data_IF_156529710155
#
_entry.id   IF_156529710155
#
_cell.length_a   1.000
_cell.length_b   1.000
_cell.length_c   1.000
_cell.angle_alpha   90.00
_cell.angle_beta   90.00
_cell.angle_gamma   90.00
#
_symmetry.space_group_name_H-M   'P 1'
#
loop_
_entity.id
_entity.type
_entity.pdbx_description
1 polymer ?
#
# COMPACT_ATOMS: atom_id res chain seq x y z
N UNK A 1 9.43 -0.66 1.74
CA UNK A 1 10.41 -1.54 2.41
C UNK A 1 11.23 -2.13 1.45
N UNK A 2 12.66 -2.15 1.56
CA UNK A 2 13.94 -2.84 0.87
C UNK A 2 13.29 -4.61 0.34
N UNK A 3 13.70 -5.18 -0.96
CA UNK A 3 14.09 -6.32 -0.87
C UNK A 3 14.75 -6.93 0.04
N UNK A 4 16.07 -6.25 0.30
CA UNK A 4 16.95 -6.49 1.13
C UNK A 4 16.47 -6.90 3.00
N UNK A 5 15.51 -5.99 2.95
CA UNK A 5 14.85 -5.99 4.90
C UNK A 5 14.12 -7.44 4.79
N UNK A 6 13.11 -7.78 3.77
CA UNK A 6 12.73 -8.73 3.60
C UNK A 6 13.34 -10.01 4.12
N UNK A 7 13.97 -10.06 3.04
CA UNK A 7 14.96 -11.23 3.73
C UNK A 7 15.96 -11.30 4.38
N UNK A 8 16.31 -10.44 4.80
CA UNK A 8 17.01 -10.15 6.57
C UNK A 8 15.71 -10.90 7.33
N UNK A 9 14.31 -10.45 7.10
CA UNK A 9 13.28 -10.97 8.21
C UNK A 9 13.25 -12.45 7.72
N UNK A 10 13.14 -13.31 6.17
CA UNK A 10 13.08 -14.41 5.99
C UNK A 10 14.46 -15.28 6.48
N UNK A 11 15.25 -14.52 6.57
CA UNK A 11 16.49 -15.35 7.23
C UNK A 11 16.72 -15.51 8.35
N UNK A 12 15.96 -14.33 9.24
CA UNK A 12 15.70 -14.67 10.59
C UNK A 12 14.59 -15.59 11.04
N UNK A 13 14.02 -16.35 9.86
CA UNK A 13 13.17 -17.29 10.35
C UNK A 13 11.65 -16.97 10.00
N UNK A 14 11.35 -16.10 9.57
CA UNK A 14 10.08 -15.36 9.81
C UNK A 14 9.58 -15.81 8.00
N UNK A 15 8.04 -15.80 8.15
CA UNK A 15 7.45 -16.14 6.87
C UNK A 15 6.80 -15.55 6.00
N UNK A 16 6.33 -15.39 5.21
CA UNK A 16 5.06 -14.92 4.43
C UNK A 16 4.02 -15.39 4.62
N UNK A 17 2.70 -15.03 5.15
CA UNK A 17 1.72 -14.95 5.30
C UNK A 17 0.51 -14.89 4.51
N UNK A 18 0.86 -13.96 3.57
CA UNK A 18 -0.12 -13.81 2.65
C UNK A 18 0.45 -13.04 1.52
N UNK A 19 -0.43 -13.33 0.51
CA UNK A 19 0.09 -12.29 -0.67
C UNK A 19 -1.16 -11.78 -1.63
N UNK A 20 -0.64 -10.44 -1.67
CA UNK A 20 -1.98 -9.68 -2.39
C UNK A 20 -1.50 -9.12 -4.19
N UNK A 21 -2.08 -9.45 -4.85
CA UNK A 21 -1.28 -8.68 -6.19
C UNK A 21 -2.28 -7.61 -6.57
N UNK A 22 -2.09 -6.41 -6.79
CA UNK A 22 -2.67 -5.26 -7.07
C UNK A 22 -2.51 -4.87 -8.55
N UNK A 23 -3.25 -5.38 -9.78
CA UNK A 23 -3.36 -4.92 -10.73
C UNK A 23 -3.87 -3.32 -11.10
N UNK A 24 -2.77 -2.75 -11.67
CA UNK A 24 -3.20 -1.17 -12.11
C UNK A 24 -3.12 -0.88 -13.83
N UNK A 25 -3.66 -0.34 -14.13
CA UNK A 25 -3.59 0.24 -15.42
C UNK A 25 -2.56 1.25 -15.61
N UNK A 26 -2.05 1.49 -16.72
CA UNK A 26 -1.15 2.94 -16.72
C UNK A 26 -2.02 3.64 -18.08
N UNK A 27 -1.17 5.04 -18.00
CA UNK A 27 -2.21 5.65 -19.07
C UNK A 27 -2.37 4.94 -20.36
N UNK A 28 -1.27 4.40 -20.92
CA UNK A 28 -0.74 3.59 -22.48
C UNK A 28 -1.99 1.86 -22.41
N UNK A 29 -2.62 1.91 -21.30
CA UNK A 29 -3.26 0.72 -21.63
C UNK A 29 -2.96 -0.31 -20.78
N UNK A 30 -1.31 -0.28 -20.56
CA UNK A 30 -0.42 -1.26 -20.39
C UNK A 30 -0.77 -1.53 -18.53
N UNK A 31 -0.67 -2.94 -18.50
CA UNK A 31 -0.93 -3.66 -17.00
C UNK A 31 0.04 -3.60 -16.14
N UNK A 32 0.50 -3.18 -14.83
CA UNK A 32 1.68 -3.60 -13.93
C UNK A 32 1.10 -3.92 -12.87
N UNK A 33 1.85 -4.96 -11.99
CA UNK A 33 1.46 -5.46 -10.76
C UNK A 33 2.00 -4.96 -10.14
N UNK A 34 1.91 -4.82 -8.98
CA UNK A 34 2.32 -4.83 -7.36
C UNK A 34 1.96 -5.68 -5.83
N UNK A 35 3.10 -6.31 -6.07
CA UNK A 35 2.58 -7.01 -4.96
C UNK A 35 2.72 -6.83 -3.23
N UNK A 36 1.82 -7.10 -2.52
CA UNK A 36 1.16 -6.99 -1.09
C UNK A 36 2.03 -7.64 0.03
N UNK A 37 3.16 -8.14 0.30
CA UNK A 37 3.16 -9.15 0.90
C UNK A 37 2.67 -8.85 2.96
N UNK A 38 2.14 -9.98 3.12
CA UNK A 38 2.25 -10.15 4.86
C UNK A 38 3.29 -10.66 5.47
N UNK A 39 3.84 -10.32 5.79
CA UNK A 39 5.12 -10.67 7.10
C UNK A 39 4.69 -11.59 8.09
N UNK A 40 5.32 -11.79 8.82
CA UNK A 40 5.06 -12.48 9.70
C UNK A 40 5.65 -12.10 10.89
N UNK A 41 6.48 -11.26 10.76
CA UNK A 41 7.69 -10.25 11.85
C UNK A 41 7.32 -8.71 12.26
N UNK A 42 6.05 -8.15 11.23
CA UNK A 42 6.08 -7.51 11.29
C UNK A 42 4.20 -7.10 11.29
N UNK A 43 3.45 -6.02 11.72
CA UNK A 43 1.89 -5.30 11.60
C UNK A 43 1.79 -5.24 9.81
N UNK A 44 0.61 -5.53 9.44
CA UNK A 44 0.03 -4.57 8.19
C UNK A 44 1.30 -5.69 7.24
N UNK A 45 0.18 -5.09 6.16
CA UNK A 45 0.81 -5.63 4.46
C UNK A 45 1.65 -4.63 4.06
N UNK A 46 3.00 -5.04 3.37
CA UNK A 46 3.96 -4.65 2.91
C UNK A 46 4.13 -4.30 1.38
N UNK A 47 4.85 -3.70 0.54
CA UNK A 47 4.80 -3.58 -0.99
C UNK A 47 6.45 -3.42 -0.68
N UNK A 48 7.04 -3.96 -2.01
CA UNK A 48 8.52 -4.08 -1.83
C UNK A 48 8.97 -2.79 -2.86
N UNK A 49 9.91 -2.31 -2.33
CA UNK A 49 10.68 -0.91 -2.83
C UNK A 49 11.28 -0.59 -4.37
N UNK A 50 11.51 0.41 -4.53
CA UNK A 50 12.50 0.40 -5.64
C UNK A 50 14.07 0.24 -5.08
N UNK A 51 14.80 -0.13 -5.96
CA UNK A 51 16.49 -0.37 -5.43
C UNK A 51 16.77 0.80 -5.44
N UNK A 52 16.39 1.85 -6.27
CA UNK A 52 16.72 3.17 -5.77
C UNK A 52 15.42 3.92 -6.03
N UNK A 53 15.42 5.53 -5.47
CA UNK A 53 14.08 6.23 -5.55
C UNK A 53 13.05 6.12 -4.66
N UNK A 54 11.95 6.73 -4.95
CA UNK A 54 10.71 6.76 -4.20
C UNK A 54 9.88 5.54 -5.11
N UNK A 55 9.06 4.75 -4.43
CA UNK A 55 8.24 4.09 -4.83
C UNK A 55 8.19 2.73 -5.02
N UNK A 56 7.33 2.19 -5.02
CA UNK A 56 6.98 0.56 -5.24
C UNK A 56 7.53 -0.33 -6.51
N UNK A 57 8.20 -1.40 -6.49
CA UNK A 57 8.66 -2.38 -7.87
C UNK A 57 7.37 -2.78 -8.42
N UNK A 58 6.94 -2.65 -9.67
CA UNK A 58 5.82 -2.57 -10.21
C UNK A 58 6.49 -4.11 -11.64
N UNK A 59 5.92 -5.00 -11.97
CA UNK A 59 5.57 -5.90 -12.81
C UNK A 59 4.81 -6.19 -13.70
N UNK A 60 4.99 -5.83 -14.99
CA UNK A 60 4.53 -6.33 -16.16
C UNK A 60 4.07 -8.09 -16.75
N UNK A 61 4.73 -8.80 -16.22
CA UNK A 61 4.58 -10.19 -16.34
C UNK A 61 4.31 -10.87 -15.17
N UNK A 62 2.74 -11.10 -14.89
CA UNK A 62 2.34 -11.59 -13.72
C UNK A 62 3.10 -12.90 -13.13
N UNK A 63 3.04 -13.74 -14.36
CA UNK A 63 3.87 -14.95 -14.35
C UNK A 63 5.16 -15.16 -13.73
N UNK A 64 6.14 -13.86 -14.05
CA UNK A 64 7.30 -13.98 -13.64
C UNK A 64 7.19 -13.05 -12.19
N UNK A 65 6.17 -12.29 -11.39
CA UNK A 65 6.17 -11.85 -10.38
C UNK A 65 5.70 -13.26 -9.02
N UNK A 66 4.82 -13.92 -10.20
CA UNK A 66 4.29 -15.35 -9.34
C UNK A 66 5.73 -16.28 -8.94
N UNK A 67 6.49 -16.24 -9.69
CA UNK A 67 7.76 -17.17 -9.73
C UNK A 67 8.58 -16.78 -8.60
N UNK A 68 8.58 -15.19 -8.80
CA UNK A 68 9.48 -14.60 -7.71
C UNK A 68 9.08 -14.76 -6.31
N UNK A 69 7.70 -14.87 -6.32
CA UNK A 69 6.90 -14.79 -4.78
C UNK A 69 7.00 -16.00 -3.99
N UNK A 70 7.02 -16.99 -5.45
CA UNK A 70 7.22 -18.68 -4.91
C UNK A 70 8.83 -18.90 -4.79
N UNK A 71 9.63 -18.68 -5.12
CA UNK A 71 10.98 -19.45 -5.05
C UNK A 71 11.93 -17.95 -4.34
N UNK A 72 11.90 -17.15 -4.26
CA UNK A 72 12.44 -15.98 -3.56
C UNK A 72 11.95 -15.99 -2.17
N UNK A 73 10.58 -15.92 -2.12
CA UNK A 73 9.83 -15.38 -0.58
C UNK A 73 9.50 -16.76 0.02
N UNK A 74 9.48 -17.70 -0.61
CA UNK A 74 9.09 -19.24 -0.18
C UNK A 74 7.33 -19.10 0.13
N UNK A 75 6.74 -18.56 -0.50
CA UNK A 75 5.43 -18.52 -0.47
C UNK A 75 4.35 -19.32 -1.08
N UNK A 76 3.97 -20.47 -0.39
CA UNK A 76 2.97 -21.46 -1.85
C UNK A 76 1.72 -21.55 -1.70
N UNK A 77 0.99 -20.47 -0.62
CA UNK A 77 -0.37 -20.44 -0.51
C UNK A 77 -1.15 -19.76 -1.57
N UNK A 78 -2.50 -19.38 -1.52
CA UNK A 78 -3.16 -19.18 -2.85
C UNK A 78 -2.84 -17.14 -2.60
N UNK A 79 -2.63 -16.70 -4.09
CA UNK A 79 -1.68 -15.53 -4.26
C UNK A 79 -3.24 -14.69 -5.06
N UNK A 80 -4.03 -13.72 -4.19
CA UNK A 80 -4.77 -13.31 -4.25
C UNK A 80 -4.67 -11.57 -5.79
N UNK A 81 -5.34 -11.71 -6.53
CA UNK A 81 -5.19 -10.86 -7.66
C UNK A 81 -6.64 -10.20 -7.63
N UNK A 82 -6.13 -8.35 -7.53
CA UNK A 82 -7.26 -7.65 -7.46
C UNK A 82 -6.74 -6.65 -8.69
N UNK A 83 -7.87 -6.25 -9.70
CA UNK A 83 -7.97 -4.96 -10.44
C UNK A 83 -7.86 -3.16 -9.21
N UNK A 84 -7.07 -2.66 -9.40
CA UNK A 84 -7.05 -1.56 -8.34
C UNK A 84 -8.10 -0.87 -7.66
N UNK A 85 -9.31 -0.81 -9.01
CA UNK A 85 -10.55 -0.37 -8.89
C UNK A 85 -11.64 -1.31 -7.68
N UNK A 86 -11.41 -2.36 -7.66
CA UNK A 86 -12.16 -3.69 -7.29
C UNK A 86 -12.85 -2.79 -5.52
N UNK A 87 -13.88 -2.81 -5.29
CA UNK A 87 -14.58 -3.01 -4.26
C UNK A 87 -13.99 -3.79 -3.21
N UNK A 88 -13.31 -4.79 -3.26
CA UNK A 88 -12.72 -6.02 -2.25
C UNK A 88 -11.54 -5.22 -1.95
N UNK A 89 -10.77 -4.75 -2.42
CA UNK A 89 -10.16 -4.19 -2.24
C UNK A 89 -9.75 -2.80 -1.56
N UNK A 90 -10.72 -1.61 -1.82
CA UNK A 90 -11.25 -0.84 -0.48
C UNK A 90 -11.55 -1.45 1.04
N UNK A 91 -11.50 -2.55 1.38
CA UNK A 91 -11.74 -2.73 2.64
C UNK A 91 -10.05 -3.43 3.13
N UNK A 92 -9.59 -3.51 2.10
CA UNK A 92 -8.32 -3.95 1.94
C UNK A 92 -7.02 -2.74 2.81
N UNK A 93 -7.11 -1.83 1.94
CA UNK A 93 -6.58 -0.47 1.58
C UNK A 93 -6.02 0.00 2.97
N UNK A 94 -7.21 0.02 3.74
CA UNK A 94 -6.38 0.06 5.94
C UNK A 94 -5.39 -0.86 5.92
N UNK A 95 -4.68 -2.10 5.22
CA UNK A 95 -4.40 -2.97 6.06
C UNK A 95 -2.95 -2.83 5.15
N UNK A 96 -2.85 -2.08 4.14
CA UNK A 96 -2.19 -1.58 3.11
C UNK A 96 -1.33 0.04 3.31
N UNK A 97 -2.05 0.66 4.47
CA UNK A 97 -1.47 1.51 4.98
C UNK A 97 -0.01 1.85 5.45
N UNK A 98 0.65 0.35 5.65
CA UNK A 98 2.16 0.66 5.66
C UNK A 98 2.96 0.52 4.80
N UNK A 99 2.58 0.25 3.51
CA UNK A 99 2.93 -0.23 2.36
C UNK A 99 3.03 0.59 1.06
N UNK A 100 2.18 2.14 1.60
CA UNK A 100 2.26 2.95 0.61
C UNK A 100 3.63 4.19 0.36
N UNK A 101 4.13 3.61 -1.00
CA UNK A 101 4.85 5.22 -0.64
C UNK A 101 4.14 6.56 -1.19
N UNK A 102 4.07 7.40 -0.75
CA UNK A 102 3.59 8.76 -0.59
C UNK A 102 1.22 8.53 -0.95
N UNK A 103 1.00 8.89 0.31
CA UNK A 103 -0.19 9.07 0.43
C UNK A 103 -0.30 10.98 -0.22
N UNK A 104 -0.65 10.82 -1.48
CA UNK A 104 -0.48 12.43 -1.66
C UNK A 104 -1.69 12.71 -0.59
N UNK A 105 -1.70 13.72 -0.15
CA UNK A 105 -2.32 14.17 0.84
C UNK A 105 -2.79 15.36 -0.31
N UNK A 106 -4.55 15.16 -0.07
CA UNK A 106 -5.01 15.89 -1.11
C UNK A 106 -4.55 17.61 -0.37
N UNK A 107 -4.11 18.87 -1.08
CA UNK A 107 -3.79 20.08 -1.01
C UNK A 107 -5.05 20.56 0.10
N UNK A 108 -4.94 20.15 1.30
CA UNK A 108 -5.37 20.63 2.65
C UNK A 108 -5.99 22.12 2.33
N UNK A 109 -7.46 22.54 1.56
CA UNK A 109 -7.78 23.53 1.44
C UNK A 109 -7.53 24.49 2.38
N UNK A 110 -7.39 26.10 2.29
CA UNK A 110 -7.14 26.39 3.69
C UNK A 110 -8.86 26.64 3.99
N UNK A 111 -8.86 26.50 5.48
CA UNK A 111 -10.23 26.36 6.37
C UNK A 111 -10.12 28.34 5.90
N UNK A 112 -11.31 28.79 5.36
CA UNK A 112 -11.16 30.18 5.89
C UNK A 112 -11.10 30.42 7.46
N UNK A 113 -11.02 31.65 7.90
CA UNK A 113 -10.86 32.06 8.97
C UNK A 113 -12.09 32.29 9.47
N UNK A 114 -12.13 31.11 10.57
CA UNK A 114 -13.72 31.59 11.14
C UNK A 114 -13.58 32.80 11.62
N UNK A 115 -15.34 33.67 11.33
CA UNK A 115 -14.89 35.00 12.15
C UNK A 115 -15.51 34.75 13.47
N UNK A 116 -15.34 34.89 14.23
CA UNK A 116 -15.79 35.26 15.78
C UNK A 116 -16.80 36.15 15.87
N UNK A 117 -18.09 36.13 16.01
CA UNK A 117 -19.52 36.44 16.05
C UNK A 117 -19.11 36.58 18.00
N UNK A 118 -18.10 37.85 17.73
CA UNK A 118 -18.66 38.62 19.31
C UNK A 118 -20.33 39.09 19.70
N UNK A 119 -20.89 38.46 19.89
CA UNK A 119 -22.33 39.13 20.54
C UNK A 119 -23.24 37.56 20.87
N UNK A 120 -23.71 37.94 22.05
CA UNK A 120 -24.96 38.60 22.42
C UNK A 120 -25.04 39.90 23.55
N UNK A 121 -24.84 40.87 23.39
CA UNK A 121 -25.55 41.90 23.93
C UNK A 121 -26.81 41.36 24.65
N UNK A 122 -26.98 41.09 26.41
CA UNK A 122 -28.23 40.56 26.88
C UNK A 122 -28.51 42.14 27.84
N UNK A 123 -29.38 42.83 27.27
CA UNK A 123 -30.03 44.30 27.97
C UNK A 123 -30.37 42.74 29.56
N UNK A 124 -30.23 43.88 31.01
CA UNK A 124 -30.97 43.74 32.03
C UNK A 124 -30.98 45.09 32.78
N UNK A 125 -31.88 45.75 33.01
CA UNK A 125 -32.65 46.75 33.93
C UNK A 125 -31.26 47.68 34.61
#
# INVERSE_FOLDING_TARGET
MQEADIRIGLEAGGRIESVVIVARRDEAGGVEHVPYLLPSWRRGYIAIGLFRGDGVRTYRDLTRLVRFVRDDFGFHGPIALHEEDCPRLAKLRSLFDGAAPGSTVPPEQPQPPQLEETGPGTSDL
#
